data_IF_820797071841
#
_entry.id   IF_820797071841
#
_cell.length_a   1.000
_cell.length_b   1.000
_cell.length_c   1.000
_cell.angle_alpha   90.00
_cell.angle_beta   90.00
_cell.angle_gamma   90.00
#
_symmetry.space_group_name_H-M   'P 1'
#
loop_
_entity.id
_entity.type
_entity.pdbx_description
1 polymer ?
#
# COMPACT_ATOMS: atom_id res chain seq x y z
N UNK A 1 -63.41 -18.98 -28.81
CA UNK A 1 -62.37 -18.92 -28.05
C UNK A 1 -62.34 -20.53 -27.12
N UNK A 2 -63.13 -21.71 -27.30
CA UNK A 2 -62.65 -23.13 -27.29
C UNK A 2 -61.64 -23.51 -28.21
N UNK A 3 -61.41 -23.26 -29.11
CA UNK A 3 -60.63 -23.68 -30.31
C UNK A 3 -58.34 -22.92 -29.75
N UNK A 4 -58.88 -21.79 -29.91
CA UNK A 4 -57.51 -21.54 -29.17
C UNK A 4 -56.82 -21.67 -27.73
N UNK A 5 -57.33 -22.07 -26.86
CA UNK A 5 -57.27 -22.91 -25.55
C UNK A 5 -56.94 -24.38 -25.55
N UNK A 6 -57.39 -25.18 -26.86
CA UNK A 6 -56.60 -26.29 -26.96
C UNK A 6 -55.68 -26.23 -27.75
N UNK A 7 -55.06 -25.38 -28.41
CA UNK A 7 -53.65 -25.17 -29.02
C UNK A 7 -52.60 -24.65 -28.20
N UNK A 8 -53.35 -23.90 -27.48
CA UNK A 8 -52.18 -23.51 -26.17
C UNK A 8 -52.03 -24.95 -25.47
N UNK A 9 -52.53 -25.44 -24.62
CA UNK A 9 -52.76 -26.68 -24.01
C UNK A 9 -51.73 -27.55 -24.65
N UNK A 10 -51.64 -27.65 -25.67
CA UNK A 10 -50.81 -28.93 -26.66
C UNK A 10 -49.63 -28.62 -27.36
N UNK A 11 -49.16 -27.40 -26.89
CA UNK A 11 -48.09 -26.82 -27.23
C UNK A 11 -47.28 -26.45 -25.52
N UNK A 12 -48.18 -26.33 -24.39
CA UNK A 12 -47.45 -26.70 -23.09
C UNK A 12 -47.26 -28.09 -22.57
N UNK A 13 -48.23 -28.82 -23.39
CA UNK A 13 -47.46 -30.32 -23.37
C UNK A 13 -46.35 -30.61 -24.00
N UNK A 14 -46.19 -29.75 -25.36
CA UNK A 14 -45.10 -30.27 -26.05
C UNK A 14 -43.37 -29.89 -25.71
N UNK A 15 -43.78 -28.23 -25.26
CA UNK A 15 -42.58 -27.61 -23.89
C UNK A 15 -41.99 -28.57 -22.74
N UNK A 16 -43.12 -28.72 -22.05
CA UNK A 16 -42.88 -29.85 -20.73
C UNK A 16 -42.22 -31.16 -21.42
N UNK A 17 -42.67 -31.60 -22.20
CA UNK A 17 -42.34 -32.91 -23.02
C UNK A 17 -40.67 -32.65 -23.44
N UNK A 18 -40.72 -31.95 -24.33
CA UNK A 18 -39.11 -31.51 -24.76
C UNK A 18 -38.08 -31.43 -23.69
N UNK A 19 -38.69 -30.37 -22.44
CA UNK A 19 -37.83 -30.17 -21.41
C UNK A 19 -37.57 -31.54 -20.51
N UNK A 20 -38.65 -32.39 -20.51
CA UNK A 20 -38.08 -33.50 -19.70
C UNK A 20 -37.15 -34.62 -20.16
N UNK A 21 -37.07 -34.59 -21.54
CA UNK A 21 -36.41 -35.33 -22.64
C UNK A 21 -34.83 -34.82 -22.72
N UNK A 22 -34.62 -33.37 -22.36
CA UNK A 22 -33.54 -32.81 -22.05
C UNK A 22 -32.65 -32.90 -20.84
N UNK A 23 -33.87 -33.06 -19.42
CA UNK A 23 -33.12 -33.37 -18.02
C UNK A 23 -33.06 -34.81 -17.94
N UNK A 24 -33.20 -35.77 -19.06
CA UNK A 24 -32.22 -37.36 -18.82
C UNK A 24 -31.59 -37.29 -19.32
N UNK A 25 -30.28 -36.04 -18.84
CA UNK A 25 -29.04 -36.84 -18.63
C UNK A 25 -28.75 -37.28 -17.77
N UNK A 26 -28.45 -38.44 -17.65
CA UNK A 26 -28.16 -39.98 -17.30
C UNK A 26 -27.83 -39.81 -15.74
N UNK A 27 -28.51 -39.69 -14.80
CA UNK A 27 -27.89 -40.08 -13.40
C UNK A 27 -27.53 -41.57 -13.30
N UNK A 28 -26.42 -42.28 -13.53
CA UNK A 28 -26.29 -43.29 -13.35
C UNK A 28 -25.73 -42.91 -11.69
N UNK A 29 -25.87 -43.70 -10.88
CA UNK A 29 -25.36 -44.36 -9.65
C UNK A 29 -24.13 -44.72 -9.89
N UNK A 30 -23.27 -43.83 -9.77
CA UNK A 30 -22.09 -43.97 -9.79
C UNK A 30 -21.55 -43.62 -8.16
N UNK A 31 -21.54 -45.06 -6.93
CA UNK A 31 -21.21 -45.19 -5.58
C UNK A 31 -20.08 -44.86 -5.16
N UNK A 32 -19.25 -44.06 -5.62
CA UNK A 32 -17.32 -43.78 -5.69
C UNK A 32 -17.14 -42.45 -5.34
N UNK A 33 -18.20 -41.20 -5.84
CA UNK A 33 -17.30 -40.00 -5.89
C UNK A 33 -17.19 -39.06 -4.16
N UNK A 34 -17.74 -39.71 -3.20
CA UNK A 34 -17.83 -39.13 -1.86
C UNK A 34 -16.30 -38.73 -1.63
N UNK A 35 -15.22 -39.12 -2.44
CA UNK A 35 -13.81 -38.55 -1.84
C UNK A 35 -13.34 -37.51 -3.03
N UNK A 36 -13.95 -36.54 -3.97
CA UNK A 36 -13.57 -35.92 -4.81
C UNK A 36 -14.36 -34.54 -4.83
N UNK A 37 -14.89 -33.70 -4.00
CA UNK A 37 -14.95 -32.22 -2.98
C UNK A 37 -13.81 -32.23 -2.33
N UNK A 38 -12.36 -32.29 -2.83
CA UNK A 38 -11.30 -31.77 -2.26
C UNK A 38 -10.96 -30.44 -3.09
N UNK A 39 -11.14 -29.26 -2.59
CA UNK A 39 -11.42 -27.89 -2.37
C UNK A 39 -10.27 -28.06 -3.00
N UNK A 40 -9.58 -27.45 -4.42
CA UNK A 40 -7.90 -27.31 -4.48
C UNK A 40 -7.29 -27.03 -3.29
N UNK A 41 -6.55 -27.73 -2.43
CA UNK A 41 -5.69 -26.68 -2.08
C UNK A 41 -4.74 -25.89 -2.35
N UNK A 42 -5.52 -24.28 -2.67
CA UNK A 42 -4.56 -23.66 -3.43
C UNK A 42 -3.96 -23.34 -2.93
N UNK A 43 -2.32 -24.13 -3.62
CA UNK A 43 -1.53 -23.63 -2.98
C UNK A 43 -0.66 -22.53 -4.13
N UNK A 44 -0.71 -21.42 -3.62
CA UNK A 44 -0.16 -20.40 -3.99
C UNK A 44 0.88 -20.68 -3.68
N UNK A 45 2.29 -20.38 -4.86
CA UNK A 45 3.44 -20.72 -4.29
C UNK A 45 4.03 -19.65 -3.89
N UNK A 46 4.80 -19.68 -2.86
CA UNK A 46 5.67 -18.72 -1.69
C UNK A 46 6.60 -18.04 -2.80
N UNK A 47 7.97 -18.60 -3.69
CA UNK A 47 8.57 -17.75 -4.73
C UNK A 47 9.84 -16.88 -3.72
N UNK A 48 10.28 -17.30 -2.73
CA UNK A 48 10.88 -16.35 -1.88
C UNK A 48 11.57 -15.47 -2.30
N UNK A 49 12.44 -15.66 -4.11
CA UNK A 49 13.41 -14.88 -4.48
C UNK A 49 12.73 -13.57 -4.52
N UNK A 50 11.15 -13.92 -5.13
CA UNK A 50 10.46 -12.58 -5.50
C UNK A 50 9.74 -11.94 -4.28
N UNK A 51 9.97 -12.64 -3.00
CA UNK A 51 10.32 -11.09 -1.99
C UNK A 51 11.09 -10.94 -1.39
N UNK A 52 12.49 -11.51 -2.11
CA UNK A 52 13.67 -11.20 -1.37
C UNK A 52 14.04 -9.90 -2.69
N UNK A 53 13.38 -9.80 -3.49
CA UNK A 53 13.62 -8.80 -5.65
C UNK A 53 13.04 -7.72 -4.44
N UNK A 54 11.34 -7.89 -3.81
CA UNK A 54 10.60 -7.23 -3.82
C UNK A 54 11.42 -6.07 -2.76
N UNK A 55 12.03 -6.62 -1.25
CA UNK A 55 12.72 -6.35 -0.48
C UNK A 55 13.75 -5.29 -0.99
N UNK A 56 14.63 -5.88 -1.78
CA UNK A 56 15.32 -5.20 -2.19
C UNK A 56 15.34 -3.56 -3.14
N UNK A 57 14.44 -4.01 -3.64
CA UNK A 57 13.45 -2.77 -4.44
C UNK A 57 13.28 -1.42 -4.06
N UNK A 58 12.24 -1.91 -2.62
CA UNK A 58 11.67 -1.28 -1.81
C UNK A 58 13.30 -0.74 -1.05
N UNK A 59 14.11 -1.15 -0.17
CA UNK A 59 15.28 -0.75 0.07
C UNK A 59 16.28 0.56 -0.53
N UNK A 60 16.11 -0.25 -2.14
CA UNK A 60 16.87 0.81 -2.92
C UNK A 60 15.60 2.10 -3.17
N UNK A 61 14.63 1.81 -3.56
CA UNK A 61 13.85 3.59 -3.26
C UNK A 61 13.81 3.98 -2.12
N UNK A 62 13.90 3.49 -1.19
CA UNK A 62 13.92 3.86 0.38
C UNK A 62 15.56 4.90 0.38
N UNK A 63 16.39 4.39 -0.25
CA UNK A 63 17.67 4.85 -0.10
C UNK A 63 17.98 5.69 -1.13
N UNK A 64 17.00 5.68 -2.18
CA UNK A 64 17.24 6.67 -3.15
C UNK A 64 16.28 8.28 -2.62
N UNK A 65 15.30 7.69 -1.40
CA UNK A 65 14.70 8.76 -0.91
C UNK A 65 15.50 9.63 0.33
N UNK A 66 16.38 8.94 0.46
CA UNK A 66 17.17 9.40 1.82
C UNK A 66 18.24 10.14 1.14
N UNK A 67 18.90 9.91 -0.04
CA UNK A 67 19.68 10.43 -1.00
C UNK A 67 19.04 11.95 -1.20
N UNK A 68 18.08 11.78 -1.91
CA UNK A 68 17.30 13.04 -2.36
C UNK A 68 17.27 13.91 -1.16
N UNK A 69 16.60 13.66 -0.03
CA UNK A 69 16.61 14.09 1.08
C UNK A 69 17.85 14.94 1.63
N UNK A 70 18.84 14.27 1.48
CA UNK A 70 20.19 14.93 2.21
C UNK A 70 20.74 15.81 0.90
N UNK A 71 20.32 15.56 -0.33
CA UNK A 71 20.70 16.73 -1.17
C UNK A 71 19.59 18.01 -0.94
N UNK A 72 18.01 17.98 -0.87
CA UNK A 72 17.34 19.27 -0.80
C UNK A 72 17.60 19.52 0.08
N UNK A 73 18.10 19.02 0.83
CA UNK A 73 17.95 19.55 3.07
C UNK A 73 19.03 21.13 2.72
N UNK A 74 20.07 20.74 1.81
CA UNK A 74 20.75 21.70 1.87
C UNK A 74 20.07 23.08 0.91
N UNK A 75 19.44 22.67 0.24
CA UNK A 75 18.82 23.48 -0.83
C UNK A 75 17.38 24.23 -0.44
N UNK A 76 17.08 23.46 0.30
CA UNK A 76 15.38 24.33 1.43
C UNK A 76 15.30 25.35 1.20
N UNK A 77 14.36 26.23 0.88
CA UNK A 77 14.35 28.02 1.37
C UNK A 77 14.19 27.98 2.99
N UNK A 78 15.13 29.15 3.41
CA UNK A 78 15.05 29.63 4.81
C UNK A 78 13.89 30.59 5.04
N UNK A 79 12.81 31.00 4.57
CA UNK A 79 11.87 31.74 4.82
C UNK A 79 10.68 30.77 5.54
N UNK A 80 9.73 31.59 6.39
CA UNK A 80 9.02 30.77 6.85
C UNK A 80 8.13 30.19 6.46
N UNK A 81 6.79 29.35 7.06
CA UNK A 81 6.59 27.72 6.92
C UNK A 81 5.30 28.31 5.83
N UNK A 82 4.69 28.02 5.02
CA UNK A 82 3.31 28.34 3.79
C UNK A 82 2.31 28.70 4.96
N UNK A 83 0.89 29.24 4.79
CA UNK A 83 -0.08 29.08 5.44
C UNK A 83 -0.59 27.72 5.12
N UNK A 84 -1.06 27.48 6.17
CA UNK A 84 -1.75 26.10 6.34
C UNK A 84 -3.02 25.73 7.03
N UNK A 85 -4.36 25.35 6.80
CA UNK A 85 -5.20 24.70 7.90
C UNK A 85 -5.16 24.18 9.19
N UNK A 86 -4.03 23.76 9.70
CA UNK A 86 -4.08 22.53 10.49
C UNK A 86 -3.54 23.48 11.58
N UNK A 87 -2.77 24.86 11.06
CA UNK A 87 -1.75 25.32 11.92
C UNK A 87 -2.52 26.57 12.74
N UNK A 88 -4.04 27.08 11.91
CA UNK A 88 -4.88 27.86 11.89
C UNK A 88 -6.03 27.18 13.16
N UNK A 89 -6.49 25.46 13.13
CA UNK A 89 -7.10 24.95 14.17
C UNK A 89 -6.85 24.50 15.54
N UNK A 90 -5.20 24.57 15.58
CA UNK A 90 -4.61 23.27 16.57
C UNK A 90 -3.42 24.22 16.83
N UNK A 91 -3.55 23.87 18.47
CA UNK A 91 -2.05 24.64 19.46
C UNK A 91 -0.75 24.18 19.13
N UNK A 92 0.53 24.72 18.50
CA UNK A 92 0.99 23.99 18.32
C UNK A 92 1.76 22.97 19.92
N UNK A 93 2.01 21.92 19.34
CA UNK A 93 2.41 20.97 20.57
C UNK A 93 3.53 19.92 19.74
N UNK A 94 4.93 20.12 20.20
CA UNK A 94 5.85 19.94 19.27
C UNK A 94 6.19 18.24 19.64
N UNK A 95 5.95 17.87 21.06
CA UNK A 95 5.88 16.87 21.47
C UNK A 95 5.07 15.43 21.07
N UNK A 96 4.27 16.12 20.31
CA UNK A 96 3.29 15.28 19.54
C UNK A 96 3.74 14.38 18.29
N UNK A 97 5.33 14.79 17.93
CA UNK A 97 5.64 14.41 16.16
C UNK A 97 6.26 13.01 16.85
N UNK A 98 6.69 12.53 18.33
CA UNK A 98 7.27 11.69 18.74
C UNK A 98 6.27 10.74 19.25
N UNK A 99 5.15 10.60 19.54
CA UNK A 99 4.18 9.85 19.70
C UNK A 99 3.46 9.46 18.30
N UNK A 100 3.59 10.16 17.69
CA UNK A 100 2.99 10.06 15.95
C UNK A 100 4.39 8.74 15.71
N UNK A 101 5.55 9.28 15.45
CA UNK A 101 6.58 8.30 15.42
C UNK A 101 6.89 6.72 16.20
N UNK A 102 6.14 7.18 17.46
CA UNK A 102 5.89 5.61 18.28
C UNK A 102 5.05 4.79 17.78
N UNK A 103 3.50 5.26 17.42
CA UNK A 103 2.69 5.19 16.88
C UNK A 103 3.01 4.13 15.22
N UNK A 104 3.79 5.23 14.66
CA UNK A 104 4.12 4.33 13.13
C UNK A 104 5.06 3.35 13.61
N UNK A 105 6.25 3.26 14.73
CA UNK A 105 6.78 1.68 14.55
C UNK A 105 5.64 0.74 15.31
N UNK A 106 5.08 1.32 16.14
CA UNK A 106 3.76 0.05 16.41
C UNK A 106 3.17 -0.23 15.38
N UNK A 107 2.91 0.49 14.63
CA UNK A 107 1.79 -0.02 13.30
C UNK A 107 2.52 -1.20 12.70
N UNK A 108 4.26 -0.50 11.91
CA UNK A 108 4.78 -1.11 11.39
C UNK A 108 5.22 -2.81 12.26
N UNK A 109 5.61 -2.34 12.78
CA UNK A 109 5.86 -4.37 13.37
C UNK A 109 4.77 -4.74 13.81
N UNK A 110 3.71 -4.18 13.64
CA UNK A 110 2.39 -5.36 13.66
C UNK A 110 1.81 -5.72 12.73
N UNK A 111 2.40 -5.07 11.20
CA UNK A 111 2.18 -5.43 10.25
C UNK A 111 2.71 -6.88 9.65
N UNK A 112 4.50 -6.35 10.67
CA UNK A 112 5.06 -7.49 10.19
C UNK A 112 4.87 -8.41 10.73
N UNK A 113 4.63 -8.28 12.42
CA UNK A 113 4.39 -10.20 12.76
C UNK A 113 3.23 -10.43 12.08
N UNK A 114 2.06 -10.04 11.30
CA UNK A 114 1.36 -10.45 10.80
C UNK A 114 1.79 -10.94 9.24
N UNK A 115 2.88 -10.45 8.42
CA UNK A 115 3.95 -10.91 7.67
C UNK A 115 4.11 -12.60 8.08
N UNK A 116 5.36 -12.23 9.05
CA UNK A 116 5.77 -13.50 9.81
C UNK A 116 5.03 -14.66 9.99
N UNK A 117 4.11 -14.59 10.75
CA UNK A 117 2.76 -15.73 10.67
C UNK A 117 1.89 -16.31 10.52
N UNK A 118 1.80 -15.19 9.23
CA UNK A 118 0.83 -15.62 8.26
C UNK A 118 0.96 -16.97 7.14
N UNK A 119 -0.08 -17.58 7.06
CA UNK A 119 0.27 -18.80 6.00
C UNK A 119 1.28 -18.56 4.68
N UNK A 120 0.63 -17.41 4.42
CA UNK A 120 1.25 -17.16 3.10
C UNK A 120 2.22 -16.01 3.07
N UNK A 121 2.99 -16.49 3.58
CA UNK A 121 4.01 -14.86 4.35
C UNK A 121 4.80 -14.08 3.25
N UNK A 122 5.50 -15.49 2.51
CA UNK A 122 6.55 -14.37 1.60
C UNK A 122 5.29 -13.56 -0.07
N UNK A 123 4.25 -14.44 0.13
CA UNK A 123 3.58 -13.62 -1.22
C UNK A 123 2.87 -12.33 0.06
N UNK A 124 2.75 -11.95 1.09
CA UNK A 124 2.41 -10.89 1.34
C UNK A 124 3.25 -10.24 1.49
N UNK A 125 4.46 -10.21 2.30
CA UNK A 125 6.04 -9.82 1.68
C UNK A 125 6.23 -8.92 1.15
N UNK A 126 6.00 -9.93 -0.33
CA UNK A 126 6.18 -9.57 -1.90
C UNK A 126 5.64 -8.52 -1.53
N UNK A 127 4.13 -8.30 -1.46
CA UNK A 127 2.83 -7.42 -1.81
C UNK A 127 3.35 -6.09 -0.89
N UNK A 128 3.83 -6.07 0.15
CA UNK A 128 4.18 -5.01 1.07
C UNK A 128 5.26 -4.12 0.58
N UNK A 129 6.01 -4.90 0.35
CA UNK A 129 7.09 -4.33 -0.42
C UNK A 129 7.66 -3.34 -1.72
N UNK A 130 6.55 -4.52 -2.51
CA UNK A 130 6.39 -3.81 -4.15
C UNK A 130 5.23 -2.35 -3.98
N UNK A 131 4.07 -2.58 -3.12
CA UNK A 131 3.44 -1.15 -2.59
C UNK A 131 4.53 -0.34 -2.18
N UNK A 132 5.09 -0.64 -1.35
CA UNK A 132 5.92 -0.01 -0.47
C UNK A 132 7.31 0.63 -1.58
N UNK A 133 7.81 0.04 -2.47
CA UNK A 133 8.71 0.48 -3.52
C UNK A 133 8.06 1.46 -4.59
N UNK A 134 6.70 1.30 -5.03
CA UNK A 134 5.90 2.08 -5.67
C UNK A 134 5.53 3.68 -5.02
N UNK A 135 4.93 3.73 -3.97
CA UNK A 135 4.88 4.64 -2.95
C UNK A 135 6.17 5.83 -2.83
N UNK A 136 7.21 4.83 -2.46
CA UNK A 136 8.59 5.60 -1.65
C UNK A 136 8.96 6.20 -3.74
N UNK A 137 9.12 5.27 -4.56
CA UNK A 137 9.26 5.82 -6.09
C UNK A 137 8.53 7.01 -6.44
N UNK A 138 7.86 6.98 -6.25
CA UNK A 138 6.82 8.52 -6.22
C UNK A 138 7.15 9.68 -5.73
N UNK A 139 7.33 9.24 -4.21
CA UNK A 139 8.02 10.14 -3.36
C UNK A 139 8.67 10.99 -3.64
N UNK A 140 9.93 9.56 -4.44
CA UNK A 140 11.60 10.22 -4.79
C UNK A 140 11.18 11.69 -5.69
N UNK A 141 10.41 11.70 -7.01
CA UNK A 141 10.15 12.35 -8.11
C UNK A 141 9.28 13.73 -7.29
N UNK A 142 8.32 13.62 -6.13
CA UNK A 142 8.06 14.86 -5.62
C UNK A 142 9.06 15.54 -4.84
N UNK A 143 10.15 15.18 -3.92
CA UNK A 143 11.25 15.82 -3.65
C UNK A 143 12.24 16.28 -4.59
N UNK A 144 12.44 15.21 -5.76
CA UNK A 144 13.12 16.01 -6.54
C UNK A 144 12.56 17.33 -7.28
N UNK A 145 11.14 17.21 -7.59
CA UNK A 145 10.70 18.79 -8.80
C UNK A 145 10.41 19.85 -7.59
N UNK A 146 10.18 19.90 -6.44
CA UNK A 146 9.67 20.81 -5.52
C UNK A 146 10.32 20.55 -4.31
N UNK A 147 11.20 22.13 -3.08
CA UNK A 147 11.37 22.32 -2.30
C UNK A 147 10.38 23.44 -1.48
N UNK A 148 9.73 23.06 -0.65
CA UNK A 148 9.27 23.68 0.40
C UNK A 148 9.63 23.93 1.72
N UNK A 149 9.53 25.02 2.77
CA UNK A 149 10.40 25.60 3.59
C UNK A 149 9.66 24.59 4.63
N UNK A 150 10.74 24.68 5.99
CA UNK A 150 9.40 23.59 6.80
C UNK A 150 8.61 23.97 7.59
N UNK A 151 7.64 22.82 8.14
CA UNK A 151 6.36 23.54 8.61
C UNK A 151 6.27 24.14 9.91
N UNK A 152 7.51 23.94 10.45
CA UNK A 152 7.80 24.03 12.06
C UNK A 152 9.19 24.75 11.99
N UNK A 153 8.87 25.98 11.94
CA UNK A 153 9.82 27.09 12.52
C UNK A 153 11.21 26.80 13.51
N UNK A 154 10.66 26.19 14.43
CA UNK A 154 11.38 25.86 15.72
C UNK A 154 12.31 24.15 16.08
N UNK A 155 11.98 23.15 14.68
CA UNK A 155 12.16 22.40 14.82
C UNK A 155 13.75 22.70 14.00
N UNK A 156 14.42 21.72 14.69
CA UNK A 156 16.35 21.86 14.65
C UNK A 156 16.41 21.31 13.29
N UNK A 157 17.03 21.25 12.10
CA UNK A 157 17.16 20.81 11.30
C UNK A 157 18.99 20.55 11.57
N UNK A 158 19.78 19.35 10.90
CA UNK A 158 21.09 19.37 10.78
C UNK A 158 22.19 20.25 9.99
N UNK A 159 23.07 20.79 10.10
CA UNK A 159 23.74 21.82 9.56
C UNK A 159 23.97 21.08 8.26
N UNK A 160 23.88 22.45 7.26
CA UNK A 160 23.81 22.44 5.95
C UNK A 160 24.99 22.30 5.86
N UNK A 161 25.40 21.65 4.27
CA UNK A 161 26.69 21.31 3.35
C UNK A 161 26.77 23.07 2.93
N UNK A 162 27.51 23.77 3.00
CA UNK A 162 27.86 25.17 2.08
C UNK A 162 29.20 24.79 1.45
N UNK A 163 28.49 25.76 0.34
CA UNK A 163 29.19 25.47 -1.14
C UNK A 163 30.37 24.83 -1.71
N UNK A 164 31.50 25.36 -0.56
CA UNK A 164 32.90 25.08 -0.53
C UNK A 164 32.89 23.46 0.74
N UNK A 165 32.18 23.12 1.05
CA UNK A 165 31.78 21.78 1.79
C UNK A 165 31.18 20.63 1.09
N UNK A 166 30.35 20.92 0.46
CA UNK A 166 29.62 19.87 -0.49
C UNK A 166 30.59 19.17 -1.33
N UNK A 167 30.88 18.05 -0.83
CA UNK A 167 31.40 17.11 -1.42
C UNK A 167 30.34 16.32 -1.66
N UNK A 168 29.96 15.36 -2.92
CA UNK A 168 29.84 13.91 -3.59
C UNK A 168 29.82 12.93 -2.32
N UNK A 169 30.74 12.85 -1.89
CA UNK A 169 31.23 11.51 -0.81
C UNK A 169 30.26 12.03 0.66
N UNK A 170 30.36 13.50 1.39
CA UNK A 170 29.95 13.90 2.11
C UNK A 170 28.14 13.57 2.47
N UNK A 171 27.75 14.57 1.10
CA UNK A 171 26.06 14.00 1.10
C UNK A 171 25.69 12.24 0.90
N UNK A 172 26.52 11.39 0.17
CA UNK A 172 26.41 10.57 0.15
C UNK A 172 26.66 9.55 1.43
N UNK A 173 27.22 9.83 2.27
CA UNK A 173 27.84 9.24 3.61
C UNK A 173 26.65 9.64 4.70
N UNK A 174 26.17 10.81 4.24
CA UNK A 174 25.07 11.18 5.17
C UNK A 174 23.99 10.49 4.93
N UNK A 175 23.28 10.21 3.63
CA UNK A 175 22.50 9.56 3.54
C UNK A 175 22.22 8.12 3.26
N UNK A 176 23.26 7.44 3.80
CA UNK A 176 23.88 5.95 4.37
C UNK A 176 23.36 6.10 5.84
N UNK A 177 24.63 7.07 6.59
CA UNK A 177 23.51 7.54 8.42
C UNK A 177 22.01 7.53 8.11
N UNK A 178 21.26 8.01 7.58
CA UNK A 178 19.98 8.47 7.34
C UNK A 178 19.19 7.45 7.14
N UNK A 179 19.92 6.40 6.55
CA UNK A 179 18.96 5.19 5.99
C UNK A 179 18.97 4.03 6.85
N UNK A 180 20.46 4.37 7.49
CA UNK A 180 20.81 2.72 8.83
C UNK A 180 19.92 3.13 10.11
N UNK A 181 19.36 4.37 10.07
CA UNK A 181 19.01 5.22 11.39
C UNK A 181 17.10 4.88 10.69
N UNK A 182 16.65 4.34 9.84
CA UNK A 182 15.29 4.21 10.03
C UNK A 182 14.92 5.26 9.44
N UNK A 183 15.10 6.30 9.54
CA UNK A 183 14.40 7.28 8.83
C UNK A 183 13.51 8.05 10.11
N UNK A 184 13.29 7.94 11.50
CA UNK A 184 12.98 8.54 12.39
C UNK A 184 13.81 9.25 12.79
N UNK A 185 12.49 10.73 13.08
CA UNK A 185 13.25 11.79 13.63
C UNK A 185 13.58 11.93 15.30
N UNK A 186 14.16 10.33 15.97
CA UNK A 186 13.76 10.89 17.39
C UNK A 186 15.32 11.01 18.14
N UNK A 187 16.29 11.90 17.33
CA UNK A 187 17.43 12.55 17.47
C UNK A 187 17.80 13.68 17.23
N UNK A 188 17.29 14.75 17.38
CA UNK A 188 17.70 15.92 17.75
C UNK A 188 18.84 16.44 17.11
N UNK A 189 19.79 16.21 17.53
CA UNK A 189 20.84 16.56 16.52
C UNK A 189 21.29 15.19 14.92
N UNK A 190 20.66 15.72 13.76
CA UNK A 190 21.03 14.95 13.18
C UNK A 190 20.07 15.13 11.76
N UNK A 191 18.49 15.10 12.09
CA UNK A 191 17.67 15.35 11.01
C UNK A 191 17.68 16.35 9.95
N UNK A 192 17.58 15.45 8.51
CA UNK A 192 17.08 16.65 7.91
C UNK A 192 16.04 16.69 7.70
N UNK A 193 15.75 18.27 6.92
CA UNK A 193 14.54 18.63 6.67
C UNK A 193 14.47 19.32 5.35
N UNK A 194 13.41 19.20 4.76
CA UNK A 194 13.37 19.33 3.48
C UNK A 194 11.65 18.43 2.92
N UNK A 195 11.69 17.39 3.20
CA UNK A 195 10.12 16.63 2.82
C UNK A 195 9.27 17.18 3.34
N UNK A 196 8.52 17.96 2.59
CA UNK A 196 7.43 18.33 2.71
C UNK A 196 6.29 18.67 2.01
N UNK A 197 5.89 17.67 1.15
CA UNK A 197 5.11 17.70 -0.09
C UNK A 197 4.37 16.17 -0.13
N UNK A 198 4.98 15.43 -0.08
CA UNK A 198 4.48 13.81 -0.07
C UNK A 198 4.86 13.17 1.59
N UNK A 199 4.62 13.02 2.52
CA UNK A 199 4.88 12.17 3.64
C UNK A 199 4.90 11.33 3.83
N UNK A 200 5.95 10.60 4.04
CA UNK A 200 6.66 9.06 4.38
C UNK A 200 6.14 8.89 5.52
N UNK A 201 5.81 9.73 6.52
CA UNK A 201 4.97 9.21 7.77
C UNK A 201 3.76 8.94 7.57
N UNK A 202 3.19 9.29 6.85
CA UNK A 202 1.46 9.46 6.22
C UNK A 202 1.35 8.06 5.67
N UNK A 203 2.59 7.80 4.50
CA UNK A 203 2.57 6.40 3.75
C UNK A 203 2.89 5.32 4.85
N UNK A 204 3.97 5.42 5.67
CA UNK A 204 4.27 4.00 6.56
C UNK A 204 2.45 3.83 7.46
N UNK A 205 2.03 5.03 8.01
CA UNK A 205 0.98 4.60 8.67
C UNK A 205 -0.52 4.01 7.95
N UNK A 206 -0.37 4.43 7.07
CA UNK A 206 -1.50 4.17 6.13
C UNK A 206 -1.55 3.08 5.45
N UNK A 207 -0.18 2.48 4.90
CA UNK A 207 -0.07 1.50 4.11
C UNK A 207 0.07 0.06 5.51
N UNK A 208 0.44 0.42 6.58
CA UNK A 208 0.47 -0.53 7.99
C UNK A 208 -1.04 -0.74 8.24
N UNK A 209 -2.04 0.44 8.30
CA UNK A 209 -3.17 0.26 8.51
C UNK A 209 -3.98 -0.39 7.54
N UNK A 210 -3.78 -0.36 5.92
CA UNK A 210 -4.12 -0.70 5.26
C UNK A 210 -3.98 -2.68 5.21
N UNK A 211 -2.88 -2.63 5.51
CA UNK A 211 -2.36 -3.84 5.24
C UNK A 211 -2.81 -5.31 6.25
N UNK A 212 -2.49 -4.26 7.51
CA UNK A 212 -3.28 -5.19 8.62
C UNK A 212 -4.31 -5.27 8.67
N UNK A 213 -5.35 -4.23 8.23
CA UNK A 213 -7.00 -4.70 7.88
C UNK A 213 -7.26 -5.67 6.91
N UNK A 214 -6.76 -6.04 6.03
CA UNK A 214 -6.10 -6.54 4.63
C UNK A 214 -5.99 -8.04 4.93
N UNK A 215 -4.98 -8.36 5.63
CA UNK A 215 -4.50 -9.58 6.13
C UNK A 215 -4.60 -10.12 7.23
N UNK A 216 -5.17 -9.50 8.38
CA UNK A 216 -5.18 -10.03 9.81
C UNK A 216 -6.58 -10.93 9.88
N UNK A 217 -7.06 -11.62 10.77
CA UNK A 217 -7.76 -12.44 10.58
C UNK A 217 -9.40 -11.45 11.05
N UNK A 218 -10.23 -12.03 9.81
CA UNK A 218 -12.13 -11.03 10.05
C UNK A 218 -12.40 -11.42 11.09
N UNK A 219 -12.71 -12.23 12.52
CA UNK A 219 -12.81 -12.18 14.08
C UNK A 219 -12.63 -11.24 14.49
N UNK A 220 -10.89 -10.58 14.31
CA UNK A 220 -10.26 -9.38 15.36
C UNK A 220 -10.91 -8.09 14.83
N UNK A 221 -12.55 -7.91 14.70
CA UNK A 221 -12.72 -6.81 14.52
C UNK A 221 -12.33 -5.40 15.41
N UNK A 222 -11.83 -5.86 16.61
CA UNK A 222 -11.13 -4.75 17.10
C UNK A 222 -9.93 -4.65 17.18
N UNK A 223 -8.87 -5.31 16.14
CA UNK A 223 -7.77 -4.52 15.86
C UNK A 223 -7.61 -3.73 14.42
N UNK A 224 -9.09 -4.24 13.91
CA UNK A 224 -9.15 -3.74 12.70
C UNK A 224 -9.59 -2.26 12.69
N UNK A 225 -10.49 -1.82 13.78
CA UNK A 225 -11.10 -0.73 13.98
C UNK A 225 -9.99 0.33 14.90
N UNK A 226 -9.07 -0.32 15.27
CA UNK A 226 -7.97 -0.03 16.69
C UNK A 226 -6.49 0.75 15.70
N UNK A 227 -6.63 -0.59 14.56
CA UNK A 227 -5.32 0.04 13.79
C UNK A 227 -5.90 1.40 12.85
N UNK A 228 -7.03 1.35 12.42
CA UNK A 228 -7.47 2.85 11.81
C UNK A 228 -7.57 3.85 12.87
N UNK A 229 -7.81 3.53 14.01
CA UNK A 229 -8.28 5.11 15.01
C UNK A 229 -6.64 5.54 15.01
N UNK A 230 -6.25 4.21 14.93
CA UNK A 230 -4.35 4.82 15.70
C UNK A 230 -3.39 5.37 14.62
N UNK A 231 -3.94 4.82 13.20
CA UNK A 231 -3.18 5.56 11.84
C UNK A 231 -4.03 7.28 11.90
N UNK A 232 -5.33 7.15 11.79
CA UNK A 232 -5.86 8.68 11.83
C UNK A 232 -5.16 9.51 13.35
N UNK A 233 -4.90 8.98 14.65
CA UNK A 233 -4.59 9.80 15.60
C UNK A 233 -2.91 10.23 15.13
N UNK A 234 -2.25 9.34 15.03
CA UNK A 234 -0.41 9.22 14.11
C UNK A 234 -0.64 10.73 13.51
N UNK A 235 -1.93 10.70 12.25
CA UNK A 235 -1.72 11.78 11.45
C UNK A 235 -2.11 12.92 11.99
N UNK A 236 -3.44 12.93 12.57
CA UNK A 236 -3.75 13.93 13.46
C UNK A 236 -2.41 14.90 14.80
N UNK A 237 -1.44 14.00 15.26
CA UNK A 237 -0.67 14.28 15.93
C UNK A 237 0.97 15.08 15.31
N UNK A 238 1.07 14.60 13.98
CA UNK A 238 1.89 14.65 13.18
C UNK A 238 1.58 15.87 12.32
N UNK A 239 0.19 16.59 12.29
CA UNK A 239 -0.10 18.07 12.00
C UNK A 239 0.04 18.83 12.98
N UNK A 240 -0.53 18.31 14.25
CA UNK A 240 -0.54 19.08 15.18
C UNK A 240 0.98 19.95 15.90
N UNK A 241 1.85 18.67 15.52
CA UNK A 241 3.17 19.08 15.87
C UNK A 241 3.91 19.93 14.82
N UNK A 242 3.31 20.34 14.15
CA UNK A 242 3.54 20.78 12.56
C UNK A 242 4.88 20.51 11.56
N UNK A 243 4.91 18.76 11.75
CA UNK A 243 5.81 17.70 11.03
C UNK A 243 5.44 17.99 9.98
N UNK A 244 4.44 18.22 9.28
CA UNK A 244 4.04 17.61 7.58
C UNK A 244 2.95 19.27 7.78
N UNK A 245 2.94 19.41 6.33
CA UNK A 245 1.39 20.40 5.75
C UNK A 245 0.29 19.34 5.32
N UNK A 246 -1.11 19.93 5.83
CA UNK A 246 -1.89 19.46 5.56
C UNK A 246 -2.02 18.71 4.19
N UNK A 247 -1.55 19.56 3.09
CA UNK A 247 -1.38 18.82 2.05
C UNK A 247 -0.59 17.41 1.54
N UNK A 248 0.53 17.45 2.54
CA UNK A 248 1.76 16.18 2.79
C UNK A 248 0.98 15.45 3.14
N UNK A 249 -0.57 15.44 4.11
CA UNK A 249 -0.93 14.07 4.89
C UNK A 249 -1.98 13.74 3.43
N UNK A 250 -2.79 14.39 3.03
CA UNK A 250 -3.75 14.52 2.09
C UNK A 250 -3.45 13.32 0.86
N UNK A 251 -2.12 14.07 0.05
CA UNK A 251 -1.80 13.38 -1.04
C UNK A 251 -1.14 11.96 -0.85
N UNK A 252 -0.30 11.93 0.37
CA UNK A 252 0.23 10.49 1.30
C UNK A 252 -1.21 9.81 1.38
N UNK A 253 -2.47 10.08 2.11
CA UNK A 253 -3.02 9.41 2.06
C UNK A 253 -4.14 8.66 0.78
N UNK A 254 -4.24 9.82 0.10
CA UNK A 254 -4.99 9.38 -1.42
C UNK A 254 -4.28 8.42 -2.01
N UNK A 255 -2.63 8.55 -2.31
CA UNK A 255 -1.83 8.28 -3.22
C UNK A 255 -1.81 6.68 -2.79
N UNK A 256 -1.47 6.72 -1.30
CA UNK A 256 -1.43 5.10 -0.75
C UNK A 256 -2.33 4.04 -1.14
N UNK A 257 -3.84 4.53 -0.46
CA UNK A 257 -5.18 3.88 -0.70
C UNK A 257 -5.37 3.69 -2.04
N UNK A 258 -4.99 4.28 -3.36
CA UNK A 258 -5.24 4.24 -4.83
C UNK A 258 -4.40 3.07 -5.11
N UNK A 259 -2.93 3.06 -4.83
CA UNK A 259 -2.03 2.39 -5.09
C UNK A 259 -2.39 0.93 -4.51
N UNK A 260 -2.47 1.04 -3.15
CA UNK A 260 -2.96 -0.15 -2.88
C UNK A 260 -4.08 -1.19 -3.10
N UNK A 261 -5.11 -0.49 -3.76
CA UNK A 261 -6.45 -1.27 -3.92
C UNK A 261 -6.43 -1.63 -5.32
N UNK A 262 -5.69 -0.87 -6.21
CA UNK A 262 -5.51 -0.82 -7.29
C UNK A 262 -4.21 -2.24 -7.48
N UNK A 263 -3.10 -2.50 -6.68
CA UNK A 263 -2.62 -3.33 -6.64
C UNK A 263 -3.22 -4.79 -6.05
N UNK A 264 -4.15 -4.74 -5.25
CA UNK A 264 -4.76 -5.88 -4.69
C UNK A 264 -5.63 -5.99 -5.81
N UNK A 265 -6.84 -5.32 -6.40
CA UNK A 265 -7.71 -5.66 -7.15
C UNK A 265 -6.97 -6.75 -8.90
N UNK A 266 -5.75 -5.96 -9.32
CA UNK A 266 -4.88 -6.45 -10.23
C UNK A 266 -4.44 -8.14 -9.84
N UNK A 267 -3.82 -7.89 -8.48
CA UNK A 267 -3.30 -9.28 -7.90
C UNK A 267 -4.76 -10.56 -7.98
N UNK A 268 -6.25 -9.94 -7.23
CA UNK A 268 -7.06 -11.22 -7.14
C UNK A 268 -7.62 -11.02 -8.03
N UNK A 269 -7.52 -10.58 -9.62
CA UNK A 269 -8.18 -10.41 -10.73
C UNK A 269 -6.83 -10.92 -12.00
N UNK A 270 -6.92 -11.99 -12.45
CA UNK A 270 -5.92 -12.34 -13.22
C UNK A 270 -6.13 -11.79 -14.26
N UNK A 271 -7.17 -11.57 -15.00
CA UNK A 271 -7.63 -11.65 -16.35
C UNK A 271 -7.28 -10.18 -16.22
N UNK A 272 -7.60 -9.15 -15.73
CA UNK A 272 -7.57 -7.70 -15.82
C UNK A 272 -6.54 -7.50 -16.01
N UNK A 273 -5.15 -8.14 -14.98
CA UNK A 273 -3.78 -8.17 -15.39
C UNK A 273 -3.50 -9.12 -16.86
N UNK A 274 -3.66 -9.53 -17.42
CA UNK A 274 -3.44 -9.82 -18.52
C UNK A 274 -4.40 -10.22 -19.86
N UNK A 275 -5.31 -9.36 -19.66
CA UNK A 275 -6.22 -9.46 -20.76
C UNK A 275 -5.47 -8.02 -21.72
N UNK A 276 -4.86 -8.07 -22.58
CA UNK A 276 -4.35 -7.24 -23.40
C UNK A 276 -5.37 -6.24 -24.73
N UNK A 277 -6.91 -6.43 -24.73
CA UNK A 277 -7.86 -5.91 -25.32
C UNK A 277 -7.57 -4.50 -24.50
N UNK A 278 -7.82 -3.95 -25.79
CA UNK A 278 -7.83 -2.29 -26.69
C UNK A 278 -8.78 -1.54 -25.28
N UNK A 279 -10.03 -2.38 -24.52
CA UNK A 279 -10.82 -1.79 -24.02
C UNK A 279 -10.30 -1.57 -22.35
N UNK A 280 -9.15 -1.94 -22.08
CA UNK A 280 -8.37 -2.61 -20.96
C UNK A 280 -7.23 -1.64 -20.62
N UNK A 281 -7.88 -0.61 -20.39
CA UNK A 281 -7.14 0.87 -20.21
C UNK A 281 -6.02 0.59 -18.66
N UNK A 282 -6.38 -0.12 -18.32
CA UNK A 282 -4.73 -0.74 -16.83
C UNK A 282 -4.03 -1.13 -17.54
N UNK A 283 -4.06 -1.58 -18.69
CA UNK A 283 -2.48 -2.00 -19.09
C UNK A 283 -1.53 -0.83 -19.26
N UNK A 284 -2.48 0.42 -19.53
CA UNK A 284 -1.32 1.28 -19.72
C UNK A 284 -0.28 1.58 -18.78
N UNK A 285 -0.94 2.03 -17.52
CA UNK A 285 -0.11 1.84 -16.47
C UNK A 285 1.18 2.00 -16.06
N UNK A 286 2.33 2.97 -16.27
CA UNK A 286 3.07 2.59 -16.31
C UNK A 286 4.19 1.57 -15.22
N UNK A 287 3.49 1.08 -14.12
CA UNK A 287 3.79 0.23 -13.30
C UNK A 287 3.47 -1.45 -13.44
N UNK A 288 2.54 -1.26 -14.12
CA UNK A 288 1.34 -2.67 -14.35
C UNK A 288 2.64 -3.91 -14.57
N UNK A 289 3.96 -3.67 -15.54
CA UNK A 289 4.82 -5.12 -15.48
C UNK A 289 5.36 -5.75 -14.41
N UNK A 290 5.64 -4.59 -12.96
CA UNK A 290 5.98 -5.20 -11.97
C UNK A 290 4.92 -6.25 -11.38
N UNK A 291 3.68 -5.54 -11.62
CA UNK A 291 2.51 -6.20 -10.86
C UNK A 291 2.57 -7.75 -11.46
N UNK A 292 2.50 -7.66 -12.87
CA UNK A 292 2.51 -9.35 -13.83
C UNK A 292 3.74 -9.69 -13.60
N UNK A 293 4.82 -9.45 -13.09
CA UNK A 293 5.48 -10.15 -12.79
C UNK A 293 5.94 -10.51 -11.69
N UNK A 294 5.35 -9.73 -10.85
CA UNK A 294 5.41 -10.47 -9.11
C UNK A 294 4.23 -11.59 -8.83
N UNK A 295 3.12 -11.52 -9.62
CA UNK A 295 1.64 -12.39 -9.40
C UNK A 295 1.62 -13.17 -10.14
N UNK A 296 2.46 -13.42 -10.94
CA UNK A 296 2.30 -14.16 -12.41
C UNK A 296 1.90 -15.55 -11.86
N UNK A 297 2.17 -16.09 -10.80
CA UNK A 297 1.53 -17.36 -10.50
C UNK A 297 0.56 -17.58 -9.04
N UNK A 298 -0.28 -16.21 -8.87
CA UNK A 298 -0.94 -16.17 -8.06
C UNK A 298 -2.28 -16.33 -8.75
N UNK A 299 -3.01 -17.31 -8.60
CA UNK A 299 -4.08 -17.41 -9.82
C UNK A 299 -5.61 -17.77 -8.95
N UNK A 300 -5.42 -17.39 -7.67
CA UNK A 300 -6.78 -17.19 -6.45
C UNK A 300 -6.15 -16.19 -5.34
N UNK A 301 -6.94 -15.18 -5.15
CA UNK A 301 -6.81 -14.41 -3.90
C UNK A 301 -6.48 -15.31 -2.69
N UNK A 302 -6.06 -14.51 -2.36
CA UNK A 302 -5.30 -14.89 -0.55
C UNK A 302 -6.28 -14.52 0.22
N UNK A 303 -6.18 -15.78 1.19
CA UNK A 303 -7.20 -15.58 2.14
C UNK A 303 -6.64 -15.58 3.19
N UNK A 304 -7.82 -14.68 4.44
CA UNK A 304 -7.63 -14.00 5.64
C UNK A 304 -7.48 -15.38 6.65
N UNK A 305 -6.31 -15.63 6.70
CA UNK A 305 -5.66 -16.99 7.63
C UNK A 305 -5.26 -16.86 9.12
#
# INVERSE_FOLDING_TARGET
>A
MSTLVSEAEDTSRSLVSTASTSLSIQIEEDDNSTDAFIKPENNIPQEMWKGVLAFALCAFCAFLNTLMLSIIHDYMPSYGPLPDISFTLSKYTPSLLYYNELIMVILTGTALIICIFHKYRWVLVRRLFIIAALLYFGRLFTLFMTQLPKADIYYQCAPKFTDANRTIKGVFLRAIEVFFAGGLQVKAEGNLCGDYLYSGHTITLVLTALFINEYAPKRLKHIHFLTWSLALLGMAFLLISRGHYTIDVVISYWLTTRIFWEYHTFASNPILMRDTSAHNHFQKYGWIFVCQSMEKNCKTPVPNV
#
